data_IF_991827477752
#
_entry.id   IF_991827477752
#
_cell.length_a   1.000
_cell.length_b   1.000
_cell.length_c   1.000
_cell.angle_alpha   90.00
_cell.angle_beta   90.00
_cell.angle_gamma   90.00
#
_symmetry.space_group_name_H-M   'P 1'
#
loop_
_entity.id
_entity.type
_entity.pdbx_description
1 polymer ?
#
# COMPACT_ATOMS: atom_id res chain seq x y z
N UNK A 1 26.83 -6.62 58.29
CA UNK A 1 27.62 -8.26 59.07
C UNK A 1 28.03 -8.49 57.90
N UNK A 2 29.33 -8.88 57.77
CA UNK A 2 30.61 -9.67 57.44
C UNK A 2 29.99 -10.09 56.14
N UNK A 3 31.54 -10.85 55.39
CA UNK A 3 32.20 -10.20 55.00
C UNK A 3 33.24 -11.30 53.62
N UNK A 4 33.59 -10.70 53.02
CA UNK A 4 34.69 -10.90 51.67
C UNK A 4 35.50 -12.20 52.41
N UNK A 5 36.39 -12.41 51.28
CA UNK A 5 37.35 -13.28 51.52
C UNK A 5 37.84 -14.38 49.77
N UNK A 6 38.70 -12.98 49.06
CA UNK A 6 39.43 -13.92 48.04
C UNK A 6 40.88 -15.12 48.64
N UNK A 7 41.16 -15.88 47.55
CA UNK A 7 42.56 -16.06 47.65
C UNK A 7 42.90 -16.78 46.23
N UNK A 8 43.93 -16.61 45.12
CA UNK A 8 45.00 -17.00 45.21
C UNK A 8 45.31 -18.39 44.83
N UNK A 9 45.42 -18.19 43.49
CA UNK A 9 47.16 -18.54 42.77
C UNK A 9 47.61 -20.22 43.29
N UNK A 10 48.01 -21.17 41.80
CA UNK A 10 49.61 -20.47 41.78
C UNK A 10 50.34 -21.70 40.46
N UNK A 11 51.32 -21.23 39.78
CA UNK A 11 52.14 -21.47 38.83
C UNK A 11 51.95 -23.04 38.12
N UNK A 12 51.99 -23.49 36.74
CA UNK A 12 53.10 -24.62 36.73
C UNK A 12 53.53 -24.07 35.30
N UNK A 13 55.09 -23.94 35.35
CA UNK A 13 55.39 -23.52 33.97
C UNK A 13 55.71 -24.68 33.42
N UNK A 14 56.12 -25.23 32.40
CA UNK A 14 56.56 -25.77 31.25
C UNK A 14 57.60 -25.28 29.98
N UNK A 15 58.66 -25.30 30.09
CA UNK A 15 59.89 -25.55 28.62
C UNK A 15 60.53 -26.51 28.83
N UNK A 16 61.12 -27.37 27.84
CA UNK A 16 61.61 -26.55 26.94
C UNK A 16 61.81 -27.64 25.41
N UNK A 17 62.47 -27.92 24.71
CA UNK A 17 63.55 -26.97 24.11
C UNK A 17 63.54 -26.56 22.68
N UNK A 18 65.16 -25.34 22.45
CA UNK A 18 65.55 -24.97 21.24
C UNK A 18 66.60 -26.11 20.18
N UNK A 19 65.62 -25.82 19.07
CA UNK A 19 66.96 -26.24 18.27
C UNK A 19 67.01 -25.77 17.10
N UNK A 20 68.86 -25.62 17.12
CA UNK A 20 69.30 -24.08 16.27
C UNK A 20 69.14 -24.98 14.67
N UNK A 21 69.10 -24.26 13.53
CA UNK A 21 69.92 -24.74 12.56
C UNK A 21 69.47 -24.32 10.95
N UNK A 22 69.86 -23.61 10.20
CA UNK A 22 70.00 -23.31 8.76
C UNK A 22 69.13 -22.34 7.70
N UNK A 23 69.74 -21.54 7.54
CA UNK A 23 68.97 -20.27 6.44
C UNK A 23 68.48 -21.07 4.80
N UNK A 24 67.21 -20.50 4.80
CA UNK A 24 66.73 -20.32 3.87
C UNK A 24 65.93 -19.52 3.30
N UNK A 25 66.37 -18.99 2.37
CA UNK A 25 66.07 -17.63 1.73
C UNK A 25 64.38 -17.36 1.77
N UNK A 26 63.29 -16.99 2.00
CA UNK A 26 62.15 -16.42 1.78
C UNK A 26 61.43 -15.58 1.47
N UNK A 27 61.34 -15.98 -0.14
CA UNK A 27 60.39 -14.84 -0.95
C UNK A 27 59.31 -14.24 -0.73
N UNK A 28 59.49 -13.43 -0.08
CA UNK A 28 57.90 -12.68 0.77
C UNK A 28 56.67 -12.45 -0.71
N UNK A 29 55.71 -13.10 -1.07
CA UNK A 29 55.17 -12.44 -1.84
C UNK A 29 54.40 -12.43 -1.59
N UNK A 30 53.86 -10.42 -1.04
CA UNK A 30 53.08 -9.95 -0.87
C UNK A 30 51.52 -10.10 -1.93
N UNK A 31 50.78 -11.11 -1.43
CA UNK A 31 49.65 -10.83 -2.10
C UNK A 31 48.55 -9.57 -1.37
N UNK A 32 48.49 -8.84 -2.27
CA UNK A 32 47.61 -7.67 -1.65
C UNK A 32 46.50 -8.62 -2.40
N UNK A 33 45.52 -8.50 -1.43
CA UNK A 33 44.17 -9.04 -0.78
C UNK A 33 43.48 -8.13 -1.17
N UNK A 34 43.12 -7.76 -2.35
CA UNK A 34 41.39 -6.60 -3.15
C UNK A 34 40.59 -7.39 -2.70
N UNK A 35 40.07 -6.81 -1.03
CA UNK A 35 39.08 -7.67 -0.46
C UNK A 35 38.10 -6.96 -1.24
N UNK A 36 37.87 -6.92 -2.49
CA UNK A 36 36.32 -6.09 -3.43
C UNK A 36 35.34 -6.41 -2.50
N UNK A 37 34.87 -5.36 -1.37
CA UNK A 37 33.67 -5.82 -0.93
C UNK A 37 33.12 -5.29 -2.04
N UNK A 38 31.93 -5.79 -1.52
CA UNK A 38 30.62 -5.85 -3.11
C UNK A 38 29.64 -4.89 -1.76
N UNK A 39 30.08 -3.85 -2.19
CA UNK A 39 28.81 -2.83 -1.88
C UNK A 39 27.61 -3.08 -2.51
N UNK A 40 26.32 -4.12 -1.82
CA UNK A 40 25.40 -4.44 -2.29
C UNK A 40 24.53 -2.87 -2.29
N UNK A 41 24.60 -2.16 -3.06
CA UNK A 41 23.59 -0.75 -2.40
C UNK A 41 22.23 -1.17 -2.54
N UNK A 42 22.14 -0.28 -1.49
CA UNK A 42 20.65 -0.56 -1.17
C UNK A 42 19.77 -0.19 -2.16
N UNK A 43 18.53 -1.01 -2.43
CA UNK A 43 17.60 -0.44 -4.01
C UNK A 43 16.71 1.04 -2.95
N UNK A 44 16.60 1.86 -3.37
CA UNK A 44 16.60 2.01 -5.28
C UNK A 44 18.05 2.57 -5.52
N UNK A 45 19.13 2.34 -6.46
CA UNK A 45 19.95 2.53 -6.66
C UNK A 45 19.62 4.26 -7.88
N UNK A 46 20.76 4.65 -8.12
CA UNK A 46 20.03 6.04 -9.06
C UNK A 46 19.88 5.93 -10.29
N UNK A 47 20.38 4.70 -10.71
CA UNK A 47 20.16 3.68 -11.92
C UNK A 47 18.66 2.92 -11.79
N UNK A 48 18.28 2.36 -11.15
CA UNK A 48 16.34 2.11 -10.77
C UNK A 48 15.75 3.24 -11.31
N UNK A 49 15.90 4.53 -10.03
CA UNK A 49 15.00 5.21 -10.07
C UNK A 49 15.29 5.86 -12.20
N UNK A 50 16.07 5.96 -12.43
CA UNK A 50 16.34 6.31 -14.12
C UNK A 50 15.58 5.61 -14.62
N UNK A 51 15.74 4.18 -14.99
CA UNK A 51 14.80 3.15 -15.17
C UNK A 51 13.38 3.15 -15.27
N UNK A 52 12.87 3.71 -13.69
CA UNK A 52 11.52 3.59 -13.37
C UNK A 52 11.03 5.04 -14.07
N UNK A 53 12.05 6.23 -13.98
CA UNK A 53 11.26 7.45 -14.79
C UNK A 53 11.18 7.13 -16.28
N UNK A 54 12.18 6.67 -17.04
CA UNK A 54 11.95 6.24 -18.31
C UNK A 54 11.33 5.55 -18.74
N UNK A 55 10.86 4.39 -18.08
CA UNK A 55 9.59 3.18 -17.85
C UNK A 55 8.34 3.67 -17.44
N UNK A 56 8.19 3.72 -16.34
CA UNK A 56 6.82 4.54 -15.57
C UNK A 56 6.61 5.42 -15.74
N UNK A 57 7.23 6.24 -15.15
CA UNK A 57 7.16 7.85 -15.13
C UNK A 57 6.42 8.76 -16.66
N UNK A 58 7.34 8.54 -17.60
CA UNK A 58 7.25 8.64 -18.62
C UNK A 58 5.48 8.24 -19.55
N UNK A 59 5.18 7.08 -19.23
CA UNK A 59 3.56 6.79 -19.32
C UNK A 59 2.89 7.76 -18.72
N UNK A 60 2.92 7.69 -16.97
CA UNK A 60 2.11 8.29 -16.54
C UNK A 60 2.15 9.90 -17.08
N UNK A 61 3.00 10.59 -17.46
CA UNK A 61 2.66 11.92 -18.11
C UNK A 61 2.46 12.12 -19.85
N UNK A 62 2.62 10.62 -20.22
CA UNK A 62 1.59 11.07 -21.89
C UNK A 62 0.50 11.07 -21.81
N UNK A 63 0.50 12.44 -22.59
CA UNK A 63 -0.81 12.85 -23.35
C UNK A 63 -1.62 11.79 -24.00
N UNK A 64 -2.85 11.62 -23.20
CA UNK A 64 -3.92 11.09 -24.24
C UNK A 64 -5.24 11.74 -25.05
N UNK A 65 -4.95 12.85 -25.05
CA UNK A 65 -6.20 13.87 -25.20
C UNK A 65 -7.11 14.38 -24.47
N UNK A 66 -6.68 14.60 -23.26
CA UNK A 66 -7.26 14.89 -21.78
C UNK A 66 -8.87 14.59 -21.95
N UNK A 67 -9.68 15.37 -20.80
CA UNK A 67 -11.22 14.88 -20.67
C UNK A 67 -12.45 15.60 -21.52
N UNK A 68 -11.79 16.29 -22.73
CA UNK A 68 -12.50 17.38 -23.29
C UNK A 68 -12.05 17.69 -24.34
N UNK A 69 -11.99 16.20 -25.36
CA UNK A 69 -13.23 16.37 -27.13
C UNK A 69 -12.69 15.42 -28.09
N UNK A 70 -13.96 14.94 -28.05
CA UNK A 70 -14.65 14.40 -29.03
C UNK A 70 -14.35 13.41 -29.93
N UNK A 71 -13.75 12.79 -29.57
CA UNK A 71 -12.51 11.33 -30.16
C UNK A 71 -12.93 10.29 -29.38
N UNK A 72 -13.27 8.98 -30.01
CA UNK A 72 -13.75 7.71 -29.13
C UNK A 72 -13.10 7.35 -28.66
N UNK A 73 -11.90 7.85 -27.63
CA UNK A 73 -10.97 7.66 -26.76
C UNK A 73 -10.60 8.45 -26.20
N UNK A 74 -10.64 9.67 -25.70
CA UNK A 74 -9.88 10.80 -24.98
C UNK A 74 -9.66 10.25 -23.81
N UNK A 75 -8.41 10.08 -22.90
CA UNK A 75 -8.05 9.91 -21.37
C UNK A 75 -7.67 10.98 -21.04
N UNK A 76 -7.84 11.74 -20.04
CA UNK A 76 -6.79 12.02 -19.15
C UNK A 76 -5.10 11.22 -19.12
N UNK A 77 -3.71 11.98 -19.24
CA UNK A 77 -2.55 11.43 -18.48
C UNK A 77 -2.89 11.20 -17.50
N UNK A 78 -2.43 9.94 -16.85
CA UNK A 78 -2.51 9.20 -15.52
C UNK A 78 -2.20 10.37 -14.59
N UNK A 79 -1.09 11.09 -14.57
CA UNK A 79 -0.27 12.01 -13.73
C UNK A 79 -1.53 12.80 -13.58
N UNK A 80 -2.24 13.92 -13.95
CA UNK A 80 -3.75 14.60 -14.51
C UNK A 80 -4.68 14.24 -13.48
N UNK A 81 -5.05 12.89 -13.16
CA UNK A 81 -5.97 12.43 -12.05
C UNK A 81 -5.26 11.80 -10.74
N UNK A 82 -3.54 11.33 -10.40
CA UNK A 82 -2.89 10.66 -9.58
C UNK A 82 -2.00 12.01 -8.86
N UNK A 83 -2.24 13.32 -9.16
CA UNK A 83 -1.48 14.26 -8.50
C UNK A 83 -2.64 15.12 -7.39
N UNK A 84 -3.60 15.52 -7.78
CA UNK A 84 -4.63 16.07 -6.99
C UNK A 84 -5.75 15.56 -7.26
N UNK A 85 -6.08 14.37 -7.62
CA UNK A 85 -7.89 13.90 -7.54
C UNK A 85 -8.01 13.01 -6.49
N UNK A 86 -6.70 12.23 -6.55
CA UNK A 86 -6.71 10.87 -5.83
C UNK A 86 -5.77 11.30 -4.22
N UNK A 87 -6.88 11.32 -3.09
CA UNK A 87 -6.22 11.63 -2.10
C UNK A 87 -5.80 9.92 -1.37
N UNK A 88 -5.81 9.07 -2.21
CA UNK A 88 -5.58 7.64 -1.99
C UNK A 88 -4.65 6.87 -2.65
N UNK A 89 -4.33 5.43 -2.49
CA UNK A 89 -3.06 4.71 -2.62
C UNK A 89 -1.84 5.37 -3.76
N UNK A 90 -2.69 5.75 -4.62
CA UNK A 90 -1.65 6.34 -5.45
C UNK A 90 -1.88 7.83 -6.15
N UNK A 91 -0.86 8.52 -4.96
CA UNK A 91 -0.96 9.65 -5.00
C UNK A 91 0.75 9.82 -5.68
N UNK A 92 0.94 10.75 -6.64
CA UNK A 92 2.44 11.32 -7.03
C UNK A 92 2.18 12.37 -6.51
N UNK A 93 3.31 12.75 -6.39
CA UNK A 93 3.82 14.68 -6.66
C UNK A 93 3.40 15.17 -7.64
N UNK A 94 3.02 16.94 -7.63
CA UNK A 94 3.06 17.31 -8.64
C UNK A 94 4.28 17.40 -9.50
N UNK A 95 4.57 17.14 -10.81
CA UNK A 95 5.75 17.47 -11.52
C UNK A 95 6.49 18.87 -11.29
N UNK A 96 7.65 19.24 -10.94
CA UNK A 96 8.34 20.36 -11.11
C UNK A 96 8.43 21.40 -12.59
N UNK A 97 8.48 20.36 -13.65
CA UNK A 97 7.58 20.88 -14.66
C UNK A 97 7.14 20.13 -15.62
N UNK A 98 7.22 20.54 -16.68
CA UNK A 98 6.36 19.74 -18.11
C UNK A 98 7.30 18.68 -18.61
N UNK A 99 8.93 18.69 -18.15
CA UNK A 99 9.72 17.31 -18.02
C UNK A 99 9.23 16.06 -16.73
N UNK A 100 8.80 16.75 -16.24
CA UNK A 100 8.21 15.53 -15.13
C UNK A 100 8.73 16.09 -13.66
N UNK A 101 9.43 14.99 -12.79
CA UNK A 101 9.86 14.86 -11.76
C UNK A 101 11.05 15.58 -11.74
N UNK A 102 11.65 15.85 -10.54
CA UNK A 102 12.74 15.71 -10.06
C UNK A 102 13.14 14.47 -8.99
N UNK A 103 14.58 13.83 -9.31
CA UNK A 103 15.04 12.68 -8.83
C UNK A 103 14.62 12.40 -7.59
N UNK A 104 14.46 13.64 -6.30
CA UNK A 104 13.83 13.67 -5.25
C UNK A 104 12.91 13.39 -5.33
N UNK A 105 11.61 13.88 -5.96
CA UNK A 105 10.33 13.66 -6.34
C UNK A 105 10.50 12.37 -7.00
N UNK A 106 10.44 11.92 -7.93
CA UNK A 106 10.59 10.17 -8.39
C UNK A 106 11.08 9.08 -7.39
N UNK A 107 12.08 9.57 -6.75
CA UNK A 107 12.11 8.19 -5.65
C UNK A 107 10.96 8.21 -4.52
N UNK A 108 9.95 9.42 -4.03
CA UNK A 108 8.67 9.29 -2.91
C UNK A 108 7.63 8.39 -4.44
N UNK A 109 7.59 8.90 -5.40
CA UNK A 109 6.61 8.14 -6.48
C UNK A 109 6.83 7.16 -6.55
N UNK A 110 8.16 6.49 -6.47
CA UNK A 110 8.16 5.14 -6.66
C UNK A 110 7.83 4.59 -5.17
N UNK A 111 8.34 5.37 -3.81
CA UNK A 111 7.62 4.56 -2.77
C UNK A 111 6.32 4.57 -3.04
N UNK A 112 5.81 5.29 -3.16
CA UNK A 112 3.92 5.09 -3.95
C UNK A 112 3.63 3.99 -5.00
N UNK A 113 4.22 3.73 -5.77
CA UNK A 113 3.93 2.92 -6.89
C UNK A 113 4.35 1.48 -6.34
N UNK A 114 5.53 1.72 -5.76
CA UNK A 114 5.68 -0.05 -4.97
C UNK A 114 4.67 -0.61 -3.88
N UNK A 115 3.74 0.64 -3.31
CA UNK A 115 2.56 -0.16 -2.50
C UNK A 115 1.75 -1.07 -3.91
N UNK A 116 1.76 -0.73 -5.00
CA UNK A 116 1.01 -1.30 -6.15
C UNK A 116 1.76 -2.37 -7.06
N UNK A 117 3.17 -2.54 -6.57
CA UNK A 117 3.21 -3.66 -6.92
C UNK A 117 3.76 -5.03 -6.37
N UNK A 118 3.70 -6.34 -6.96
CA UNK A 118 4.06 -7.77 -6.12
C UNK A 118 5.00 -7.88 -7.22
N UNK A 119 6.03 -8.14 -6.53
CA UNK A 119 7.39 -8.85 -7.34
C UNK A 119 7.48 -10.11 -7.33
N UNK A 120 6.85 -11.01 -5.93
CA UNK A 120 6.68 -12.39 -6.55
C UNK A 120 5.19 -12.86 -6.93
N UNK A 121 4.97 -11.77 -7.64
CA UNK A 121 3.55 -12.58 -8.71
C UNK A 121 3.56 -11.27 -9.83
N UNK A 122 4.42 -11.08 -10.38
CA UNK A 122 4.09 -9.44 -11.16
C UNK A 122 2.75 -8.79 -11.95
N UNK A 123 2.22 -10.18 -12.58
CA UNK A 123 1.06 -10.04 -12.99
C UNK A 123 -0.24 -10.21 -12.08
N UNK A 124 0.13 -10.13 -10.82
CA UNK A 124 -1.18 -9.77 -9.72
C UNK A 124 -1.27 -8.54 -9.26
N UNK A 125 0.01 -7.52 -10.08
CA UNK A 125 0.62 -5.94 -9.76
C UNK A 125 -1.00 -5.13 -9.65
N UNK A 126 -1.33 -4.57 -8.86
CA UNK A 126 -2.89 -3.40 -8.93
C UNK A 126 -2.36 -2.18 -10.26
N UNK A 127 -0.32 -1.91 -9.82
CA UNK A 127 0.01 -1.06 -10.87
C UNK A 127 -0.58 -1.30 -12.59
N UNK A 128 -0.57 -3.10 -12.76
CA UNK A 128 -1.28 -3.37 -14.25
C UNK A 128 -2.81 -3.49 -14.22
N UNK A 129 -2.94 -4.12 -12.87
CA UNK A 129 -4.60 -4.37 -13.51
C UNK A 129 -5.82 -2.94 -13.28
N UNK A 130 -5.08 -2.40 -12.51
CA UNK A 130 -6.04 -0.94 -12.77
C UNK A 130 -6.54 -0.49 -14.02
N UNK A 131 -4.91 -0.34 -14.97
CA UNK A 131 -5.13 0.67 -16.51
C UNK A 131 -5.55 -0.57 -17.52
N UNK A 132 -5.92 -1.85 -17.08
CA UNK A 132 -6.14 -3.26 -17.55
C UNK A 132 -7.74 -3.38 -17.89
N UNK A 133 -8.26 -3.56 -19.26
CA UNK A 133 -9.84 -4.04 -19.48
C UNK A 133 -10.44 -4.76 -18.26
N UNK A 134 -11.27 -4.91 -17.70
CA UNK A 134 -12.07 -5.92 -17.20
C UNK A 134 -12.21 -7.51 -17.74
N UNK A 135 -12.67 -6.73 -19.00
CA UNK A 135 -12.57 -8.43 -19.98
C UNK A 135 -11.64 -9.30 -20.14
N UNK A 136 -10.11 -8.80 -19.58
CA UNK A 136 -9.18 -9.38 -19.71
C UNK A 136 -8.57 -9.48 -17.95
N UNK A 137 -9.06 -9.62 -17.14
CA UNK A 137 -9.13 -9.65 -16.01
C UNK A 137 -7.88 -8.54 -15.78
N UNK A 138 -8.58 -7.36 -15.88
CA UNK A 138 -8.12 -6.20 -15.39
C UNK A 138 -8.90 -6.18 -13.79
N UNK A 139 -8.93 -4.69 -13.33
CA UNK A 139 -9.66 -4.03 -12.61
C UNK A 139 -10.58 -2.21 -12.57
N UNK A 140 -11.55 -2.63 -12.15
CA UNK A 140 -12.78 -1.49 -12.22
C UNK A 140 -11.18 -0.21 -12.04
N UNK A 141 -11.29 0.85 -12.60
CA UNK A 141 -10.66 2.06 -12.67
C UNK A 141 -11.70 2.96 -13.33
N UNK A 142 -11.53 4.22 -12.37
CA UNK A 142 -12.59 5.28 -12.24
C UNK A 142 -11.61 6.24 -13.43
N UNK A 143 -10.79 6.04 -13.93
CA UNK A 143 -9.94 6.87 -14.86
C UNK A 143 -9.99 6.24 -16.44
N UNK A 144 -10.67 5.00 -16.00
CA UNK A 144 -11.06 4.58 -17.76
C UNK A 144 -9.93 3.43 -17.77
N UNK A 145 -10.24 2.30 -18.96
CA UNK A 145 -8.98 1.29 -19.94
C UNK A 145 -8.49 2.56 -20.51
N UNK A 146 -7.26 1.96 -19.75
CA UNK A 146 -6.04 2.42 -20.71
C UNK A 146 -5.48 0.94 -21.64
N UNK A 147 -5.39 -0.30 -21.45
CA UNK A 147 -5.11 -1.44 -22.03
C UNK A 147 -6.04 -2.56 -22.16
N UNK A 148 -6.69 -2.51 -23.67
CA UNK A 148 -7.47 -3.37 -24.05
C UNK A 148 -6.90 -4.97 -23.45
N UNK A 149 -5.51 -5.31 -23.54
CA UNK A 149 -4.86 -6.91 -23.08
C UNK A 149 -3.74 -6.88 -22.95
N UNK A 150 -3.42 -7.87 -22.26
CA UNK A 150 -2.07 -8.10 -21.62
C UNK A 150 -1.00 -7.82 -23.36
N UNK A 151 -0.93 -8.19 -24.68
CA UNK A 151 -0.61 -7.53 -25.63
C UNK A 151 -0.22 -6.10 -25.60
N UNK A 152 -0.55 -5.21 -25.26
CA UNK A 152 -0.39 -3.90 -25.20
C UNK A 152 1.21 -3.68 -24.63
N UNK A 153 1.79 -2.90 -25.18
CA UNK A 153 2.95 -2.35 -25.70
C UNK A 153 3.33 -1.50 -24.59
N UNK A 154 2.38 -0.70 -23.19
CA UNK A 154 2.78 -0.62 -22.09
C UNK A 154 2.65 -1.44 -21.13
N UNK A 155 1.22 -2.24 -21.21
CA UNK A 155 1.35 -3.29 -20.37
C UNK A 155 2.90 -3.87 -19.93
N UNK A 156 3.24 -4.49 -21.04
CA UNK A 156 4.29 -5.23 -21.67
C UNK A 156 6.08 -4.81 -21.07
N UNK A 157 5.94 -3.24 -21.15
CA UNK A 157 7.02 -1.90 -20.93
C UNK A 157 7.18 -2.39 -19.15
N UNK A 158 5.45 -2.01 -18.57
CA UNK A 158 5.39 -2.33 -16.90
C UNK A 158 5.52 -3.41 -16.37
N UNK A 159 5.07 -4.46 -17.34
CA UNK A 159 5.22 -5.68 -16.65
C UNK A 159 6.57 -6.35 -16.32
N UNK A 160 7.56 -5.74 -17.61
CA UNK A 160 9.21 -6.36 -17.97
C UNK A 160 9.82 -5.27 -16.93
N UNK A 161 9.57 -4.43 -16.27
CA UNK A 161 10.12 -3.65 -15.22
C UNK A 161 9.86 -4.14 -14.03
N UNK A 162 8.83 -4.54 -13.88
CA UNK A 162 8.36 -5.24 -12.32
C UNK A 162 9.21 -6.04 -12.00
N UNK A 163 9.74 -7.27 -13.23
CA UNK A 163 10.15 -8.52 -13.19
C UNK A 163 11.64 -8.59 -13.10
N UNK A 164 12.02 -6.97 -13.39
CA UNK A 164 13.98 -6.81 -13.13
C UNK A 164 13.72 -6.43 -11.87
N UNK A 165 12.63 -5.78 -10.72
CA UNK A 165 12.94 -5.30 -9.29
C UNK A 165 13.64 -6.83 -8.79
N UNK A 166 14.26 -5.98 -7.75
CA UNK A 166 14.66 -7.71 -6.52
C UNK A 166 13.68 -8.43 -6.59
N UNK A 167 13.58 -9.29 -6.56
CA UNK A 167 12.11 -10.40 -6.44
C UNK A 167 11.32 -10.41 -4.76
N UNK A 168 12.13 -9.69 -3.67
CA UNK A 168 12.39 -9.94 -2.41
C UNK A 168 11.64 -7.73 -1.78
N UNK A 169 11.89 -7.18 -2.71
CA UNK A 169 11.06 -6.05 -2.96
C UNK A 169 9.88 -5.74 -3.54
N UNK A 170 8.88 -4.63 -2.49
CA UNK A 170 7.30 -4.82 -3.19
C UNK A 170 6.77 -5.87 -2.61
N UNK A 171 6.95 -6.67 -1.79
CA UNK A 171 6.12 -8.04 -1.86
C UNK A 171 4.70 -7.54 -0.58
N UNK A 172 3.65 -7.61 -1.13
CA UNK A 172 2.69 -7.00 -0.25
C UNK A 172 2.53 -7.91 0.69
N UNK A 173 2.22 -7.16 1.81
CA UNK A 173 1.84 -8.10 3.14
C UNK A 173 0.53 -9.00 2.66
N UNK A 174 0.33 -10.36 3.53
CA UNK A 174 -1.17 -10.93 3.15
C UNK A 174 -2.10 -10.08 3.55
N UNK A 175 -3.18 -9.83 2.81
CA UNK A 175 -4.53 -8.95 3.44
C UNK A 175 -5.22 -9.40 4.13
N UNK A 176 -5.39 -9.00 5.39
CA UNK A 176 -6.03 -9.29 6.59
C UNK A 176 -7.47 -9.76 6.29
N UNK A 177 -8.33 -10.75 6.49
CA UNK A 177 -9.67 -10.63 6.32
C UNK A 177 -10.27 -9.93 6.98
N UNK A 178 -11.09 -9.37 7.20
CA UNK A 178 -12.52 -8.21 7.62
C UNK A 178 -13.37 -9.16 8.14
N UNK A 179 -13.65 -9.23 9.18
CA UNK A 179 -14.28 -9.47 10.01
C UNK A 179 -15.60 -9.46 9.78
N UNK A 180 -16.95 -10.74 9.05
CA UNK A 180 -18.57 -10.51 8.88
C UNK A 180 -18.84 -10.40 10.08
N UNK A 181 -18.80 -11.42 11.21
CA UNK A 181 -19.80 -11.49 12.42
C UNK A 181 -19.44 -9.87 12.92
N UNK A 182 -18.51 -9.41 13.20
CA UNK A 182 -18.09 -8.00 13.72
C UNK A 182 -18.45 -7.09 12.80
N UNK A 183 -18.74 -6.86 11.33
CA UNK A 183 -19.70 -6.26 10.85
C UNK A 183 -21.18 -6.49 10.39
N UNK A 184 -21.90 -7.24 11.09
CA UNK A 184 -23.17 -7.09 11.72
C UNK A 184 -23.49 -7.00 12.77
N UNK A 185 -22.45 -7.38 13.64
CA UNK A 185 -22.47 -6.82 15.28
C UNK A 185 -22.06 -5.45 14.98
N UNK A 186 -21.00 -4.88 14.89
CA UNK A 186 -20.95 -3.54 15.18
C UNK A 186 -20.60 -2.77 14.10
N UNK A 187 -20.53 -2.43 12.91
CA UNK A 187 -20.45 -2.04 11.65
C UNK A 187 -21.51 -1.60 11.40
N UNK A 188 -22.58 -2.68 10.75
CA UNK A 188 -23.91 -2.16 10.39
C UNK A 188 -24.69 -1.55 11.27
N UNK A 189 -24.40 -1.41 12.60
CA UNK A 189 -25.05 -0.89 13.49
C UNK A 189 -24.72 0.64 13.07
N UNK A 190 -23.37 1.01 12.65
CA UNK A 190 -22.95 2.51 12.68
C UNK A 190 -23.85 3.09 11.52
N UNK A 191 -23.85 2.26 10.59
CA UNK A 191 -24.73 3.22 9.42
C UNK A 191 -26.00 3.40 9.42
N UNK A 192 -27.00 2.68 10.40
CA UNK A 192 -28.46 2.76 10.63
C UNK A 192 -28.48 4.04 11.69
N UNK A 193 -27.28 3.69 12.65
CA UNK A 193 -27.51 4.99 13.85
C UNK A 193 -27.04 6.17 13.46
N UNK A 194 -27.66 7.57 13.98
CA UNK A 194 -27.14 8.91 13.81
C UNK A 194 -26.33 9.53 14.61
N UNK A 195 -25.15 10.21 14.52
CA UNK A 195 -24.64 11.10 16.03
C UNK A 195 -25.88 12.50 15.95
N UNK A 196 -25.34 12.65 17.06
CA UNK A 196 -26.58 14.36 17.15
C UNK A 196 -26.30 14.93 16.27
N UNK A 197 -27.30 15.73 15.50
CA UNK A 197 -27.17 16.71 14.52
C UNK A 197 -26.28 16.08 13.22
N UNK A 198 -26.65 14.48 13.41
CA UNK A 198 -25.75 14.13 11.69
C UNK A 198 -27.37 13.21 11.15
N UNK A 199 -26.66 13.08 9.69
CA UNK A 199 -27.81 11.85 9.00
C UNK A 199 -27.16 10.61 9.05
N UNK A 200 -28.44 9.37 8.82
CA UNK A 200 -27.51 8.05 8.48
C UNK A 200 -26.89 7.79 7.45
N UNK A 201 -25.92 7.10 7.61
CA UNK A 201 -25.24 6.58 6.46
C UNK A 201 -26.42 6.29 5.32
N UNK A 202 -27.26 5.18 5.88
CA UNK A 202 -28.30 4.53 5.16
C UNK A 202 -28.79 5.42 4.21
N UNK A 203 -29.47 7.10 4.49
CA UNK A 203 -29.78 7.77 3.99
C UNK A 203 -29.42 8.17 2.18
N UNK A 204 -28.04 7.71 2.32
CA UNK A 204 -27.80 8.17 0.74
C UNK A 204 -27.20 6.21 0.51
N UNK A 205 -26.79 5.38 1.32
CA UNK A 205 -26.04 4.56 0.80
C UNK A 205 -27.04 2.99 1.30
N UNK A 206 -28.27 3.29 0.97
CA UNK A 206 -29.33 1.82 1.30
C UNK A 206 -29.33 1.49 -0.01
N UNK A 207 -29.30 1.68 -0.74
CA UNK A 207 -29.29 1.12 -2.26
C UNK A 207 -28.49 1.47 -3.61
N UNK A 208 -28.50 1.06 -4.12
CA UNK A 208 -27.62 1.34 -6.01
C UNK A 208 -26.63 0.54 -5.81
N UNK A 209 -25.59 1.00 -6.68
CA UNK A 209 -24.40 0.80 -6.67
C UNK A 209 -23.25 0.37 -5.33
N UNK A 210 -23.56 1.64 -4.63
CA UNK A 210 -23.17 2.31 -2.91
C UNK A 210 -24.01 1.96 -2.02
N UNK A 211 -24.59 0.83 -2.19
CA UNK A 211 -26.02 0.14 -1.17
C UNK A 211 -25.48 -0.15 -0.12
N UNK A 212 -24.38 0.20 0.53
CA UNK A 212 -23.71 -1.12 1.32
C UNK A 212 -24.35 -0.79 2.58
N UNK A 213 -25.27 0.27 2.98
CA UNK A 213 -26.13 0.29 4.13
C UNK A 213 -27.22 0.47 3.90
N UNK A 214 -28.24 -0.80 3.82
CA UNK A 214 -29.38 -0.78 3.86
C UNK A 214 -30.14 -0.27 5.32
N UNK A 215 -31.43 0.14 5.16
CA UNK A 215 -32.12 1.05 6.74
C UNK A 215 -32.65 -1.20 7.30
N UNK A 216 -32.58 -1.26 8.56
CA UNK A 216 -33.06 -2.62 8.99
C UNK A 216 -34.25 -2.63 8.68
N UNK A 217 -34.53 -4.25 8.07
CA UNK A 217 -36.22 -4.33 8.26
C UNK A 217 -36.88 -4.18 9.14
N UNK A 218 -37.99 -5.30 9.58
CA UNK A 218 -39.01 -5.34 10.61
C UNK A 218 -38.42 -5.58 11.67
N UNK A 219 -38.61 -5.01 12.78
CA UNK A 219 -38.08 -5.43 13.83
C UNK A 219 -36.96 -4.52 14.11
N UNK A 220 -36.18 -3.84 13.92
CA UNK A 220 -35.24 -2.67 13.56
C UNK A 220 -33.70 -3.49 13.72
N UNK A 221 -33.97 -4.76 12.75
CA UNK A 221 -33.07 -6.17 12.51
C UNK A 221 -32.89 -6.07 10.91
N UNK A 222 -31.67 -6.69 10.43
CA UNK A 222 -31.13 -7.29 9.48
C UNK A 222 -31.41 -8.12 8.87
N UNK A 223 -31.62 -8.70 7.90
CA UNK A 223 -31.81 -10.55 7.49
C UNK A 223 -30.09 -10.90 7.29
N UNK A 224 -29.94 -11.98 7.65
CA UNK A 224 -28.67 -12.86 7.08
C UNK A 224 -27.95 -12.25 6.27
N UNK A 225 -28.96 -12.39 5.02
CA UNK A 225 -29.23 -12.07 3.48
C UNK A 225 -28.83 -10.97 3.08
N UNK A 226 -29.02 -9.55 3.90
CA UNK A 226 -29.09 -8.02 3.64
C UNK A 226 -27.82 -8.14 4.70
N UNK A 227 -27.32 -8.50 5.43
CA UNK A 227 -26.24 -8.36 6.27
C UNK A 227 -24.73 -8.57 5.09
N UNK A 228 -25.16 -9.62 4.89
CA UNK A 228 -24.08 -10.47 3.89
C UNK A 228 -23.88 -9.69 2.85
N UNK A 229 -25.15 -9.00 1.90
CA UNK A 229 -25.25 -8.64 0.68
C UNK A 229 -24.30 -7.24 0.66
N UNK A 230 -24.61 -6.71 1.84
CA UNK A 230 -24.19 -5.31 2.90
C UNK A 230 -22.92 -5.20 2.76
N UNK A 231 -22.24 -6.21 3.17
CA UNK A 231 -20.44 -6.83 3.83
C UNK A 231 -19.89 -6.71 2.48
N UNK A 232 -20.56 -7.63 1.20
CA UNK A 232 -19.46 -8.04 0.08
C UNK A 232 -19.83 -6.05 -0.83
N UNK A 233 -20.88 -5.66 -0.80
CA UNK A 233 -20.29 -4.10 -1.15
C UNK A 233 -19.86 -3.53 -0.19
N UNK A 234 -19.64 -2.86 0.76
CA UNK A 234 -18.37 -2.42 1.67
C UNK A 234 -17.26 -2.77 1.51
N UNK A 235 -17.24 -4.41 1.15
CA UNK A 235 -15.28 -4.94 1.13
C UNK A 235 -14.81 -4.29 -0.03
N UNK A 236 -15.72 -3.89 -1.16
CA UNK A 236 -15.18 -3.44 -2.68
C UNK A 236 -14.62 -2.05 -2.09
N UNK A 237 -14.61 -0.66 -1.48
CA UNK A 237 -14.69 -0.11 -1.21
C UNK A 237 -13.86 0.25 0.20
N UNK A 238 -13.34 -0.81 0.90
CA UNK A 238 -12.11 -1.04 1.65
C UNK A 238 -11.23 -1.44 1.03
N UNK A 239 -9.98 -0.93 1.91
CA UNK A 239 -8.64 -1.62 1.61
C UNK A 239 -8.24 -2.68 3.11
N UNK A 240 -8.12 -3.97 2.76
CA UNK A 240 -7.89 -4.51 3.97
C UNK A 240 -6.81 -4.34 4.08
N UNK A 241 -6.28 -4.47 5.76
CA UNK A 241 -5.62 -3.57 6.16
C UNK A 241 -4.78 -2.46 6.54
N UNK A 242 -5.48 -1.82 5.65
CA UNK A 242 -5.18 0.00 5.56
C UNK A 242 -6.59 1.36 5.54
N UNK A 243 -7.17 1.06 6.56
CA UNK A 243 -7.83 1.94 7.06
C UNK A 243 -8.01 3.96 6.10
N UNK A 244 -6.72 4.11 6.61
CA UNK A 244 -6.33 5.87 6.08
C UNK A 244 -6.19 5.35 3.89
N UNK A 245 -6.54 4.59 3.60
CA UNK A 245 -6.83 4.20 1.93
C UNK A 245 -8.01 3.30 1.70
N UNK A 246 -9.04 2.93 2.73
CA UNK A 246 -10.16 2.90 2.36
C UNK A 246 -11.05 4.06 2.34
N UNK A 247 -11.46 3.94 1.46
CA UNK A 247 -12.63 5.08 0.73
C UNK A 247 -14.11 5.12 1.53
N UNK A 248 -14.09 3.86 2.61
CA UNK A 248 -15.37 3.85 3.84
C UNK A 248 -14.91 5.01 4.63
N UNK A 249 -13.35 4.77 5.29
CA UNK A 249 -12.84 6.10 6.24
C UNK A 249 -12.86 6.96 6.04
N UNK A 250 -12.24 7.36 4.78
CA UNK A 250 -11.89 8.54 4.28
C UNK A 250 -12.54 9.27 3.82
N UNK A 251 -13.80 9.10 2.92
CA UNK A 251 -15.10 10.04 2.80
C UNK A 251 -15.73 10.20 3.92
N UNK A 252 -16.08 9.51 4.49
CA UNK A 252 -16.84 10.18 6.18
C UNK A 252 -16.08 11.12 6.85
N UNK A 253 -14.62 10.93 6.84
CA UNK A 253 -13.88 11.85 7.88
C UNK A 253 -13.51 13.28 6.97
N UNK A 254 -13.28 14.13 7.54
CA UNK A 254 -12.94 15.47 7.69
C UNK A 254 -11.97 15.85 6.93
N UNK A 255 -11.76 16.48 6.00
CA UNK A 255 -10.81 16.93 5.22
C UNK A 255 -9.34 17.45 6.58
N UNK A 256 -9.43 18.38 7.63
CA UNK A 256 -8.67 18.56 8.18
C UNK A 256 -7.90 17.26 9.56
N UNK A 257 -8.98 16.25 9.16
CA UNK A 257 -8.19 15.20 9.58
C UNK A 257 -7.37 14.22 8.90
N UNK A 258 -7.75 14.43 7.58
CA UNK A 258 -7.06 13.59 7.00
C UNK A 258 -8.14 12.67 5.76
N UNK A 259 -9.33 13.54 5.88
CA UNK A 259 -10.15 12.59 4.88
C UNK A 259 -9.91 13.31 3.88
N UNK A 260 -10.87 12.64 2.72
CA UNK A 260 -10.65 12.90 1.26
C UNK A 260 -12.41 14.35 1.17
N UNK A 261 -11.55 15.44 0.46
CA UNK A 261 -12.21 16.48 0.03
C UNK A 261 -13.59 16.01 -0.54
N UNK A 262 -13.63 15.01 -1.47
CA UNK A 262 -14.99 14.69 -2.13
C UNK A 262 -15.74 13.73 -1.05
N UNK A 263 -16.88 14.41 -0.47
CA UNK A 263 -18.07 13.32 -0.35
C UNK A 263 -19.42 14.50 -0.33
N UNK A 264 -20.16 13.64 -1.01
CA UNK A 264 -22.06 14.66 -1.43
C UNK A 264 -22.47 14.28 -0.51
N UNK A 265 -21.89 14.49 0.65
CA UNK A 265 -23.09 13.79 2.17
C UNK A 265 -22.04 14.34 3.37
N UNK A 266 -22.26 14.35 4.36
CA UNK A 266 -22.12 15.00 5.84
C UNK A 266 -20.90 14.46 6.22
N UNK A 267 -20.17 14.63 6.87
CA UNK A 267 -18.72 14.24 7.83
C UNK A 267 -19.52 13.73 8.98
N UNK A 268 -19.12 12.78 9.12
CA UNK A 268 -19.54 11.60 10.42
C UNK A 268 -18.36 11.55 11.58
N UNK A 269 -17.30 11.71 10.87
CA UNK A 269 -15.76 12.11 12.12
C UNK A 269 -15.08 13.29 11.71
N UNK A 270 -14.43 14.23 12.91
CA UNK A 270 -13.50 15.03 12.70
C UNK A 270 -12.37 15.09 12.69
N UNK A 271 -12.02 14.00 13.14
CA UNK A 271 -10.47 13.39 13.12
C UNK A 271 -10.22 11.68 13.17
N UNK A 272 -9.20 11.17 13.36
CA UNK A 272 -8.86 9.80 13.28
C UNK A 272 -8.91 9.21 14.58
N UNK A 273 -8.69 10.31 15.39
CA UNK A 273 -9.14 10.27 17.51
C UNK A 273 -10.54 9.49 17.37
N UNK A 274 -11.19 9.70 16.36
CA UNK A 274 -13.07 9.44 17.38
C UNK A 274 -12.83 7.64 17.43
N UNK A 275 -13.54 7.35 18.62
CA UNK A 275 -13.23 6.21 18.99
C UNK A 275 -14.34 5.34 18.34
N UNK A 276 -15.33 5.66 17.29
CA UNK A 276 -15.99 5.01 16.42
C UNK A 276 -15.34 5.16 15.27
N UNK A 277 -14.55 6.28 14.70
CA UNK A 277 -13.43 5.75 13.64
C UNK A 277 -12.50 4.86 13.94
N UNK A 278 -11.56 4.69 15.40
CA UNK A 278 -10.70 3.60 15.82
C UNK A 278 -11.67 2.07 15.62
N UNK A 279 -12.73 1.83 16.13
CA UNK A 279 -13.24 0.90 16.23
C UNK A 279 -12.66 0.44 14.52
N UNK A 280 -13.88 1.37 13.80
CA UNK A 280 -14.00 0.45 12.39
C UNK A 280 -12.74 0.45 11.91
N UNK A 281 -11.30 1.34 12.21
CA UNK A 281 -10.26 1.06 11.85
C UNK A 281 -9.59 0.03 11.70
N UNK A 282 -10.12 -0.35 13.08
CA UNK A 282 -9.23 -1.89 13.47
C UNK A 282 -10.16 -3.05 13.09
N UNK A 283 -11.44 -2.95 12.82
CA UNK A 283 -11.65 -4.26 12.08
C UNK A 283 -11.33 -4.03 10.84
N UNK A 284 -11.00 -3.00 9.97
CA UNK A 284 -10.49 -3.19 8.67
C UNK A 284 -9.13 -3.02 9.06
N UNK A 285 -8.01 -3.45 9.93
CA UNK A 285 -6.56 -4.19 9.93
C UNK A 285 -7.16 -5.00 10.40
N UNK A 286 -8.21 -6.06 10.24
CA UNK A 286 -8.39 -7.76 10.73
C UNK A 286 -8.24 -7.41 12.01
N UNK A 287 -8.27 -6.26 13.03
CA UNK A 287 -7.58 -7.02 14.94
C UNK A 287 -8.91 -7.18 15.46
N UNK A 288 -10.28 -6.76 15.05
CA UNK A 288 -11.41 -6.89 15.62
C UNK A 288 -12.39 -7.78 14.96
N UNK A 289 -12.93 -8.94 15.78
CA UNK A 289 -13.70 -9.90 15.05
C UNK A 289 -14.96 -10.89 16.27
N UNK A 290 -15.77 -11.32 15.72
CA UNK A 290 -16.84 -11.75 16.58
C UNK A 290 -17.58 -10.76 16.85
N UNK A 291 -19.10 -10.74 17.84
CA UNK A 291 -19.79 -10.02 18.50
C UNK A 291 -19.53 -8.86 18.85
N UNK A 292 -18.20 -8.73 19.79
CA UNK A 292 -18.08 -7.65 20.64
C UNK A 292 -17.44 -6.82 20.15
N UNK A 293 -18.40 -5.61 20.81
CA UNK A 293 -17.71 -3.87 19.46
C UNK A 293 -17.36 -3.05 20.68
N UNK A 294 -15.80 -2.53 20.91
CA UNK A 294 -15.19 -2.02 21.13
C UNK A 294 -15.45 -0.56 21.15
N UNK A 295 -16.84 0.37 21.84
CA UNK A 295 -16.88 1.37 21.60
C UNK A 295 -17.21 2.14 23.40
#
# INVERSE_FOLDING_TARGET
>A
MTAAKRHRLLHWAWMPPVLKGLGGALVLCLALSTSVDAQTSAFPTESDVETYRDTIESVFMTDRGGTTSGGEQSYAACVMCHTWQTSVRFSLETPESEAGWTTEQSRRNLDVVGQLVNTANPESSRLLLKPLSPDTGGLPHTGGTFWQSTDDPEYGAFLQWIQRLPRDQFIPEPEPEIDFEFFRSCVQTVFANPREGQLRCSNCHSSGLIGFAPTPGRGDEWSDEEAQRAYQLISRIITPGNPEQSRFLLKPLHPDGGGAYTHNGPRRWQSRDDPEWQMLAGWVRGEFTGASCPL
#
